data_IF_168883976103
#
_entry.id   IF_168883976103
#
_cell.length_a   1.000
_cell.length_b   1.000
_cell.length_c   1.000
_cell.angle_alpha   90.00
_cell.angle_beta   90.00
_cell.angle_gamma   90.00
#
_symmetry.space_group_name_H-M   'P 1'
#
loop_
_entity.id
_entity.type
_entity.pdbx_description
1 polymer ?
#
# COMPACT_ATOMS: atom_id res chain seq x y z
N UNK A 1 -11.02 8.74 35.69
CA UNK A 1 -11.52 7.88 35.13
C UNK A 1 -11.03 6.59 35.41
N UNK A 2 -11.72 5.05 35.30
CA UNK A 2 -10.50 4.11 35.77
C UNK A 2 -10.55 3.23 34.46
N UNK A 3 -9.20 2.49 33.95
CA UNK A 3 -9.56 1.59 32.84
C UNK A 3 -10.15 0.97 32.61
N UNK A 4 -10.80 0.08 31.71
CA UNK A 4 -11.54 -0.77 32.20
C UNK A 4 -10.99 -2.25 31.41
N UNK A 5 -9.55 -2.37 31.01
CA UNK A 5 -8.50 -3.28 30.27
C UNK A 5 -7.46 -3.46 31.61
N UNK A 6 -7.49 -2.37 32.62
CA UNK A 6 -6.23 -2.94 33.64
C UNK A 6 -6.68 -2.41 34.79
N UNK A 7 -7.73 -1.66 35.09
CA UNK A 7 -8.12 -1.47 35.99
C UNK A 7 -7.73 -0.49 36.73
N UNK A 8 -6.56 0.37 35.85
CA UNK A 8 -5.92 1.48 36.60
C UNK A 8 -6.73 2.76 36.74
N UNK A 9 -6.52 4.02 37.69
CA UNK A 9 -7.17 4.77 37.83
C UNK A 9 -6.01 5.88 36.85
N UNK A 10 -6.93 6.63 36.29
CA UNK A 10 -6.10 7.64 35.57
C UNK A 10 -7.15 9.00 35.82
N UNK A 11 -6.35 10.20 35.47
CA UNK A 11 -6.76 11.52 35.96
C UNK A 11 -7.84 11.74 34.52
N UNK A 12 -8.99 12.66 35.33
CA UNK A 12 -10.21 13.01 34.59
C UNK A 12 -9.81 13.57 32.63
N UNK A 13 -8.83 13.69 32.92
CA UNK A 13 -8.54 14.62 30.87
C UNK A 13 -7.93 13.66 30.22
N UNK A 14 -7.78 12.41 31.14
CA UNK A 14 -6.46 11.22 30.42
C UNK A 14 -7.39 10.75 28.94
N UNK A 15 -7.20 10.69 28.00
CA UNK A 15 -7.65 10.50 26.68
C UNK A 15 -7.23 8.71 26.76
N UNK A 16 -5.61 8.09 27.02
CA UNK A 16 -5.15 7.08 27.21
C UNK A 16 -4.52 6.28 28.63
N UNK A 17 -4.62 5.30 28.69
CA UNK A 17 -4.80 4.79 30.08
C UNK A 17 -2.71 4.95 29.87
N UNK A 18 -2.55 5.11 31.17
CA UNK A 18 -1.46 6.00 31.22
C UNK A 18 -0.63 4.33 32.04
N UNK A 19 -0.75 3.29 31.80
CA UNK A 19 -0.21 1.94 32.19
C UNK A 19 -0.11 0.63 31.02
N UNK A 20 -1.15 0.65 30.03
CA UNK A 20 -1.74 0.06 29.15
C UNK A 20 -1.54 1.06 27.61
N UNK A 21 -1.91 1.88 27.26
CA UNK A 21 -1.77 2.95 26.46
C UNK A 21 -3.47 2.80 25.68
N UNK A 22 -4.41 1.66 26.38
CA UNK A 22 -6.07 1.63 25.89
C UNK A 22 -6.27 3.21 25.79
N UNK A 23 -7.23 2.99 25.13
CA UNK A 23 -8.06 4.44 25.00
C UNK A 23 -9.29 4.20 25.94
N UNK A 24 -9.49 5.45 26.57
CA UNK A 24 -10.27 5.24 28.43
C UNK A 24 -11.42 5.76 27.56
N UNK A 25 -11.78 6.23 26.26
CA UNK A 25 -13.16 6.46 25.92
C UNK A 25 -13.57 5.79 25.03
N UNK A 26 -15.04 4.99 24.70
CA UNK A 26 -15.19 4.32 24.34
C UNK A 26 -15.13 4.69 22.61
N UNK A 27 -14.16 4.50 22.06
CA UNK A 27 -14.26 4.89 20.52
C UNK A 27 -15.47 4.54 19.94
N UNK A 28 -16.31 5.19 19.15
CA UNK A 28 -17.30 4.58 18.40
C UNK A 28 -17.09 4.38 17.00
N UNK A 29 -16.25 4.38 16.57
CA UNK A 29 -15.53 3.56 15.69
C UNK A 29 -15.60 2.16 15.81
N UNK A 30 -16.88 1.30 15.46
CA UNK A 30 -16.28 -0.02 15.47
C UNK A 30 -14.89 -0.17 13.68
N UNK A 31 -14.17 -0.69 14.52
CA UNK A 31 -13.25 -0.92 13.32
C UNK A 31 -13.15 -1.07 11.80
N UNK A 32 -13.48 0.06 11.29
CA UNK A 32 -14.11 0.38 9.89
C UNK A 32 -13.82 -0.79 8.37
N UNK A 33 -14.47 -1.92 8.45
CA UNK A 33 -14.08 -2.97 7.61
C UNK A 33 -13.38 -1.97 5.95
N UNK A 34 -13.71 -0.86 5.69
CA UNK A 34 -13.59 0.14 4.77
C UNK A 34 -11.96 0.53 5.07
N UNK A 35 -11.41 0.90 6.01
CA UNK A 35 -10.33 1.48 6.55
C UNK A 35 -9.63 -0.20 6.26
N UNK A 36 -9.93 -1.31 6.71
CA UNK A 36 -8.95 -2.35 6.64
C UNK A 36 -8.52 -2.82 5.27
N UNK A 37 -9.92 -2.77 4.31
CA UNK A 37 -10.05 -2.91 2.95
C UNK A 37 -8.73 -1.75 2.45
N UNK A 38 -8.95 -0.51 2.30
CA UNK A 38 -8.21 0.17 2.16
C UNK A 38 -6.30 0.28 2.45
N UNK A 39 -6.06 0.09 3.67
CA UNK A 39 -4.73 -0.70 4.11
C UNK A 39 -4.21 -1.82 3.11
N UNK A 40 -5.16 -2.64 2.96
CA UNK A 40 -4.55 -3.88 2.03
C UNK A 40 -4.32 -3.75 0.26
N UNK A 41 -5.04 -2.74 0.04
CA UNK A 41 -4.73 -2.06 -1.21
C UNK A 41 -3.63 -1.32 -1.26
N UNK A 42 -3.36 -0.59 -0.50
CA UNK A 42 -2.14 0.36 -0.54
C UNK A 42 -1.31 -0.54 -0.50
N UNK A 43 -1.09 -2.02 0.56
CA UNK A 43 -0.10 -2.66 0.93
C UNK A 43 0.10 -3.09 -0.47
N UNK A 44 -0.66 -3.97 -1.08
CA UNK A 44 -0.52 -4.83 -2.36
C UNK A 44 -0.09 -3.89 -3.52
N UNK A 45 -0.47 -2.54 -3.72
CA UNK A 45 0.59 -1.78 -4.83
C UNK A 45 1.57 -1.69 -3.80
N UNK A 46 2.09 -1.44 -3.02
CA UNK A 46 3.57 -1.11 -2.41
C UNK A 46 4.71 -2.02 -3.04
N UNK A 47 3.93 -3.50 -2.57
CA UNK A 47 4.01 -5.04 -2.86
C UNK A 47 4.65 -5.08 -3.86
N UNK A 48 3.38 -4.64 -4.88
CA UNK A 48 3.94 -4.89 -6.23
C UNK A 48 5.36 -4.27 -7.07
N UNK A 49 5.51 -2.92 -6.36
CA UNK A 49 6.83 -2.10 -6.75
C UNK A 49 8.05 -3.23 -5.97
N UNK A 50 7.57 -3.16 -4.78
CA UNK A 50 9.43 -3.85 -4.32
C UNK A 50 9.16 -5.27 -4.58
N UNK A 51 8.48 -6.09 -5.46
CA UNK A 51 8.64 -7.49 -5.80
C UNK A 51 9.39 -6.97 -7.39
N UNK A 52 8.74 -5.91 -8.07
CA UNK A 52 9.60 -6.14 -9.55
C UNK A 52 11.07 -5.10 -9.54
N UNK A 53 11.04 -4.54 -8.12
CA UNK A 53 12.76 -4.14 -7.89
C UNK A 53 13.59 -5.27 -7.15
N UNK A 54 13.12 -6.06 -6.67
CA UNK A 54 13.77 -7.28 -6.00
C UNK A 54 13.74 -7.86 -7.10
N UNK A 55 12.84 -8.54 -8.18
CA UNK A 55 13.44 -9.68 -9.43
C UNK A 55 14.34 -8.77 -10.19
N UNK A 56 14.61 -7.47 -10.50
CA UNK A 56 15.53 -6.51 -11.53
C UNK A 56 17.28 -7.49 -10.71
N UNK A 57 16.83 -6.94 -9.21
CA UNK A 57 17.97 -7.16 -8.15
C UNK A 57 18.63 -8.48 -8.33
N UNK A 58 17.79 -9.38 -7.97
CA UNK A 58 18.03 -11.02 -8.47
C UNK A 58 18.85 -10.82 -9.74
N UNK A 59 17.96 -10.66 -11.07
CA UNK A 59 18.67 -10.73 -12.06
C UNK A 59 19.96 -10.02 -12.11
N UNK A 60 19.91 -9.22 -11.65
CA UNK A 60 21.39 -8.46 -11.88
C UNK A 60 22.24 -8.94 -10.90
N UNK A 61 21.80 -9.65 -9.93
CA UNK A 61 22.94 -10.24 -8.88
C UNK A 61 23.68 -11.26 -9.04
N UNK A 62 22.69 -12.59 -10.31
CA UNK A 62 23.08 -13.80 -10.45
C UNK A 62 23.71 -13.82 -11.99
N UNK A 63 23.16 -12.27 -12.93
CA UNK A 63 23.95 -12.51 -14.35
C UNK A 63 23.21 -13.15 -15.68
N UNK A 64 21.68 -13.51 -14.82
CA UNK A 64 20.80 -14.21 -15.46
C UNK A 64 20.18 -13.09 -17.06
N UNK A 65 20.93 -12.89 -17.61
CA UNK A 65 20.87 -11.75 -18.88
C UNK A 65 20.14 -13.07 -19.94
N UNK A 66 20.58 -13.63 -20.36
CA UNK A 66 19.46 -14.97 -21.04
C UNK A 66 17.83 -14.94 -20.91
N UNK A 67 17.77 -14.57 -19.36
CA UNK A 67 15.90 -14.59 -19.33
C UNK A 67 15.83 -13.22 -19.78
N UNK A 68 16.83 -12.10 -19.28
CA UNK A 68 16.26 -11.06 -19.59
C UNK A 68 15.70 -10.42 -20.77
N UNK A 69 16.84 -11.18 -21.98
CA UNK A 69 16.30 -11.12 -23.25
C UNK A 69 15.50 -11.61 -24.09
N UNK A 70 15.17 -12.74 -23.55
CA UNK A 70 14.24 -13.56 -24.14
C UNK A 70 12.59 -13.63 -24.04
N UNK A 71 12.23 -12.34 -23.09
CA UNK A 71 11.02 -12.19 -22.60
C UNK A 71 10.67 -10.72 -22.64
N UNK A 72 11.76 -10.38 -22.81
CA UNK A 72 11.48 -8.23 -22.95
C UNK A 72 11.03 -8.00 -21.43
N UNK A 73 11.77 -8.55 -20.32
CA UNK A 73 11.34 -8.57 -18.88
C UNK A 73 11.20 -7.48 -18.52
N UNK A 74 11.86 -6.29 -18.92
CA UNK A 74 11.74 -4.72 -18.41
C UNK A 74 10.28 -5.02 -18.01
N UNK A 75 9.46 -4.69 -20.07
CA UNK A 75 8.07 -4.80 -20.30
C UNK A 75 7.46 -5.26 -19.28
N UNK A 76 7.70 -6.77 -19.03
CA UNK A 76 6.55 -7.28 -18.25
C UNK A 76 6.29 -7.17 -16.83
N UNK A 77 8.05 -6.64 -16.08
CA UNK A 77 8.32 -6.06 -14.42
C UNK A 77 7.28 -4.65 -14.82
N UNK A 78 7.08 -3.93 -15.57
CA UNK A 78 6.47 -2.43 -15.56
C UNK A 78 5.02 -2.69 -15.79
N UNK A 79 4.35 -4.11 -16.09
CA UNK A 79 2.67 -4.01 -16.47
C UNK A 79 2.61 -4.34 -14.71
N UNK A 80 2.94 -5.05 -13.99
CA UNK A 80 2.59 -5.55 -12.70
C UNK A 80 2.19 -4.58 -11.92
N UNK A 81 3.00 -3.76 -11.51
CA UNK A 81 2.45 -2.50 -10.58
C UNK A 81 1.16 -1.36 -11.08
N UNK A 82 1.81 -1.35 -13.06
CA UNK A 82 0.44 -0.89 -13.14
C UNK A 82 -0.72 -0.82 -13.28
N UNK A 83 -0.90 -2.47 -13.51
CA UNK A 83 -2.27 -3.32 -13.63
C UNK A 83 -2.99 -3.21 -12.01
N UNK A 84 -1.56 -3.51 -10.56
CA UNK A 84 -2.29 -3.92 -9.54
C UNK A 84 -2.83 -2.27 -8.90
N UNK A 85 -2.32 -0.84 -9.67
CA UNK A 85 -2.37 0.47 -9.06
C UNK A 85 -3.58 0.99 -10.10
N UNK A 86 -4.08 -0.30 -11.32
CA UNK A 86 -5.23 0.08 -11.47
C UNK A 86 -6.50 -0.27 -10.87
N UNK A 87 -6.22 -1.71 -10.61
CA UNK A 87 -7.05 -2.51 -9.51
C UNK A 87 -7.37 -2.25 -8.57
N UNK A 88 -6.33 -1.12 -7.79
CA UNK A 88 -6.45 -0.35 -6.66
C UNK A 88 -7.41 0.62 -6.48
N UNK A 89 -7.01 1.55 -7.63
CA UNK A 89 -7.85 2.61 -8.34
C UNK A 89 -9.24 2.18 -8.00
N UNK A 90 -9.61 1.08 -8.77
CA UNK A 90 -10.86 0.70 -9.09
C UNK A 90 -11.54 0.45 -7.86
N UNK A 91 -10.74 -0.70 -6.89
CA UNK A 91 -11.41 -1.10 -6.06
C UNK A 91 -11.63 -0.20 -4.90
N UNK A 92 -10.93 1.34 -4.33
CA UNK A 92 -10.73 2.17 -3.52
C UNK A 92 -12.26 2.84 -3.01
N UNK A 93 -12.31 2.44 -1.82
CA UNK A 93 -13.75 2.58 -1.31
C UNK A 93 -13.34 4.72 -1.42
N UNK A 94 -12.63 4.65 -0.54
CA UNK A 94 -12.52 6.24 -0.56
C UNK A 94 -12.01 6.87 -1.61
N UNK A 95 -13.13 7.79 -1.74
CA UNK A 95 -13.02 8.86 -3.13
C UNK A 95 -11.67 9.86 -3.51
N UNK A 96 -10.81 10.18 -1.76
CA UNK A 96 -9.47 10.90 -2.06
C UNK A 96 -8.67 9.84 -2.68
N UNK A 97 -8.58 8.95 -2.07
CA UNK A 97 -7.55 7.78 -1.92
C UNK A 97 -7.71 7.41 -3.99
N UNK A 98 -9.25 7.46 -4.37
CA UNK A 98 -9.50 6.69 -5.28
C UNK A 98 -8.97 7.81 -6.62
N UNK A 99 -9.08 8.81 -6.65
CA UNK A 99 -8.82 9.80 -7.70
C UNK A 99 -6.83 10.40 -7.19
N UNK A 100 -6.39 10.06 -6.46
CA UNK A 100 -5.01 9.84 -6.05
C UNK A 100 -4.75 8.69 -6.82
N UNK A 101 -5.37 7.63 -6.95
CA UNK A 101 -4.33 5.93 -7.49
C UNK A 101 -4.73 6.44 -9.25
N UNK A 102 -5.88 6.93 -9.22
CA UNK A 102 -6.10 7.21 -10.95
C UNK A 102 -5.11 8.64 -11.52
N UNK A 103 -4.58 9.34 -10.88
CA UNK A 103 -3.75 10.38 -11.45
C UNK A 103 -2.51 9.79 -10.73
N UNK A 104 -1.95 8.97 -10.02
CA UNK A 104 -0.78 7.95 -10.13
C UNK A 104 -0.56 6.97 -11.41
N UNK A 105 -1.88 6.09 -11.64
CA UNK A 105 -2.17 5.52 -13.06
C UNK A 105 -1.63 6.39 -14.05
N UNK A 106 -2.48 7.39 -14.48
CA UNK A 106 -2.03 8.18 -15.75
C UNK A 106 -0.52 9.15 -15.87
N UNK A 107 0.07 8.96 -14.47
CA UNK A 107 1.80 9.43 -14.16
C UNK A 107 2.27 7.86 -15.16
N UNK A 108 2.31 6.88 -14.44
CA UNK A 108 2.50 5.67 -14.85
C UNK A 108 2.42 5.20 -16.13
N UNK A 109 1.26 5.57 -16.95
CA UNK A 109 1.16 5.62 -18.28
C UNK A 109 1.80 6.68 -19.13
N UNK A 110 2.11 7.55 -18.70
CA UNK A 110 3.11 8.45 -19.20
C UNK A 110 4.53 8.31 -19.18
N UNK A 111 5.33 7.98 -18.15
CA UNK A 111 6.03 7.21 -17.71
C UNK A 111 6.68 6.18 -18.87
N UNK A 112 5.75 5.01 -19.18
CA UNK A 112 5.79 3.68 -19.79
C UNK A 112 5.57 4.51 -21.51
N UNK A 113 4.88 5.25 -21.53
CA UNK A 113 5.12 5.90 -22.81
C UNK A 113 6.49 6.44 -23.05
N UNK A 114 6.90 7.27 -22.41
CA UNK A 114 8.23 7.72 -22.67
C UNK A 114 9.40 6.73 -22.62
N UNK A 115 9.17 5.64 -21.89
CA UNK A 115 10.61 4.69 -21.83
C UNK A 115 10.17 3.87 -23.29
N UNK A 116 9.06 3.75 -23.83
CA UNK A 116 9.10 2.98 -25.09
C UNK A 116 9.24 4.32 -26.47
N UNK A 117 9.20 5.22 -26.38
CA UNK A 117 9.02 6.30 -27.49
C UNK A 117 10.74 6.60 -27.57
N UNK A 118 11.53 6.66 -26.71
CA UNK A 118 12.94 6.66 -25.98
C UNK A 118 13.70 5.62 -26.82
#
# INVERSE_FOLDING_TARGET
MKCTACNILNTEEAQYCRNCGASLYPTNEAPDASSSKTIWLLIAVIASFVVVELGYFVISTFQLDFIYDMINLSSFMTLIPTLTLLIAAVLMPNQKAKIALFIGFGLMLLFLAGYYIS
#
